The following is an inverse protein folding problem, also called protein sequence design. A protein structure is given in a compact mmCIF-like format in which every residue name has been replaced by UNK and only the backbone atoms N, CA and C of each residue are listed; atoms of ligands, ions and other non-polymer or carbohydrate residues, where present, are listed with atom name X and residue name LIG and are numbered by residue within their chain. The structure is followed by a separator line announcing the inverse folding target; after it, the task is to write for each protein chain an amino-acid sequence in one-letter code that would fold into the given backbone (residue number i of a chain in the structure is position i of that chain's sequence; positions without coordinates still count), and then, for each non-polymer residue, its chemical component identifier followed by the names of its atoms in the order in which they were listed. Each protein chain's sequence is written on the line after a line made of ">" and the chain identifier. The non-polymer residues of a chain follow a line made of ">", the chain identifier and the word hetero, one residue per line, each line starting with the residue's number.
data_IF_566315000457
#
_entry.id   IF_566315000457
#
_cell.length_a   1.000
_cell.length_b   1.000
_cell.length_c   1.000
_cell.angle_alpha   90.00
_cell.angle_beta   90.00
_cell.angle_gamma   90.00
#
_symmetry.space_group_name_H-M   'P 1'
#
loop_
_entity.id
_entity.type
_entity.pdbx_description
1 polymer ?
#
# COMPACT_ATOMS: atom_id res chain seq x y z
N UNK A 1 -14.51 2.71 5.35
CA UNK A 1 -14.56 1.57 5.72
C UNK A 1 -15.36 1.19 6.87
N UNK A 2 -16.07 -0.12 7.81
CA UNK A 2 -16.84 -0.11 8.17
C UNK A 2 -16.77 -0.06 9.64
N UNK A 3 -15.17 0.55 10.14
CA UNK A 3 -15.21 0.81 11.53
C UNK A 3 -14.37 -0.29 12.47
N UNK A 4 -14.68 -1.56 11.60
CA UNK A 4 -13.87 -2.70 12.70
C UNK A 4 -12.41 -3.12 12.55
N UNK A 5 -12.04 -3.02 13.47
CA UNK A 5 -10.80 -3.24 14.15
C UNK A 5 -10.65 -4.69 14.81
N UNK A 6 -9.35 -5.49 13.79
CA UNK A 6 -8.90 -6.58 14.36
C UNK A 6 -7.48 -6.52 14.13
N UNK A 7 -6.88 -7.69 14.76
CA UNK A 7 -5.27 -8.06 14.88
C UNK A 7 -5.12 -9.45 14.08
N UNK A 8 -4.12 -9.26 12.99
CA UNK A 8 -3.75 -10.30 12.22
C UNK A 8 -1.96 -10.33 11.97
N UNK A 9 -1.98 -11.34 12.25
CA UNK A 9 -0.44 -12.31 12.28
C UNK A 9 -0.09 -12.95 11.24
N UNK A 10 0.89 -12.72 10.32
CA UNK A 10 0.50 -13.57 9.36
C UNK A 10 2.32 -13.37 8.21
N UNK A 11 2.80 -14.50 7.41
CA UNK A 11 4.03 -13.77 6.70
C UNK A 11 3.92 -14.37 5.64
N UNK A 12 2.79 -13.48 4.38
CA UNK A 12 2.68 -13.57 3.46
C UNK A 12 2.21 -12.32 2.84
N UNK A 13 1.80 -12.16 1.69
CA UNK A 13 1.23 -11.06 0.67
C UNK A 13 -0.53 -11.07 1.11
N UNK A 14 -0.87 -9.72 1.60
CA UNK A 14 -2.40 -10.32 2.00
C UNK A 14 -3.00 -9.03 1.48
N UNK A 15 -4.39 -9.57 0.33
CA UNK A 15 -5.22 -8.20 -0.04
C UNK A 15 -5.95 -7.61 1.16
N UNK A 16 -5.32 -5.98 1.02
CA UNK A 16 -6.39 -5.29 2.14
C UNK A 16 -7.40 -5.02 1.48
N UNK A 17 -7.58 -4.89 0.47
CA UNK A 17 -8.68 -3.74 -0.72
C UNK A 17 -8.11 -4.19 -2.03
N UNK A 18 -9.32 -4.77 -2.82
CA UNK A 18 -9.06 -5.05 -4.15
C UNK A 18 -10.80 -4.67 -4.83
N UNK A 19 -10.68 -4.41 -6.27
CA UNK A 19 -11.87 -4.14 -6.36
C UNK A 19 -11.99 -5.63 -6.91
N UNK A 20 -13.47 -6.19 -6.68
CA UNK A 20 -14.08 -7.30 -7.42
C UNK A 20 -14.32 -7.12 -8.42
N UNK A 21 -14.73 -6.11 -9.40
CA UNK A 21 -14.80 -6.15 -11.36
C UNK A 21 -13.56 -4.90 -11.25
N UNK A 22 -12.42 -4.81 -11.47
CA UNK A 22 -11.71 -3.53 -11.93
C UNK A 22 -10.12 -4.02 -11.71
N UNK A 23 -9.63 -3.01 -11.87
CA UNK A 23 -7.82 -3.21 -12.01
C UNK A 23 -6.76 -2.50 -11.31
N UNK A 24 -7.81 -2.34 -9.60
CA UNK A 24 -7.75 -1.63 -8.68
C UNK A 24 -7.06 -2.67 -7.51
N UNK A 25 -6.24 -2.49 -6.77
CA UNK A 25 -6.05 -3.45 -5.42
C UNK A 25 -4.46 -2.77 -4.52
N UNK A 26 -4.77 -3.53 -3.55
CA UNK A 26 -3.75 -2.89 -2.18
C UNK A 26 -3.28 -3.97 -1.62
N UNK A 27 -2.62 -4.10 -1.72
CA UNK A 27 -1.77 -5.13 -0.63
C UNK A 27 -0.29 -5.07 0.42
N UNK A 28 -0.63 -5.79 1.17
CA UNK A 28 0.45 -5.98 2.24
C UNK A 28 1.22 -7.11 2.05
N UNK A 29 2.88 -7.09 1.53
CA UNK A 29 3.88 -8.26 2.21
C UNK A 29 4.34 -7.97 3.43
N UNK A 30 4.32 -9.23 4.19
CA UNK A 30 4.36 -8.95 5.91
C UNK A 30 5.27 -10.11 5.93
N UNK A 31 5.98 -10.10 6.92
CA UNK A 31 7.04 -10.71 7.65
C UNK A 31 6.84 -10.86 9.00
N UNK A 32 8.00 -12.24 9.14
CA UNK A 32 8.46 -12.37 10.91
C UNK A 32 9.21 -11.38 11.14
N UNK A 33 9.07 -10.40 11.68
CA UNK A 33 10.59 -9.48 12.24
C UNK A 33 11.24 -9.67 13.04
N UNK A 34 10.58 -10.61 14.64
CA UNK A 34 11.30 -11.20 15.35
C UNK A 34 11.45 -12.50 14.96
N UNK A 35 12.72 -13.45 15.98
CA UNK A 35 12.93 -14.45 15.80
C UNK A 35 12.26 -15.40 16.65
N UNK A 36 12.07 -14.94 17.75
CA UNK A 36 11.59 -15.15 19.53
C UNK A 36 9.53 -15.71 19.13
N UNK A 37 9.26 -14.67 18.26
CA UNK A 37 7.52 -14.34 18.21
C UNK A 37 7.35 -13.99 17.02
N UNK A 38 5.99 -14.50 16.98
CA UNK A 38 5.35 -14.68 15.86
C UNK A 38 4.88 -13.11 15.37
N UNK A 39 5.71 -11.91 15.59
CA UNK A 39 4.84 -10.94 14.40
C UNK A 39 5.13 -10.73 13.52
N UNK A 40 4.19 -9.93 13.10
CA UNK A 40 4.49 -9.29 11.48
C UNK A 40 4.30 -7.88 11.37
N UNK A 41 5.87 -7.84 10.64
CA UNK A 41 5.65 -6.25 10.77
C UNK A 41 6.06 -6.39 9.18
N UNK A 42 5.20 -5.08 8.25
CA UNK A 42 5.12 -4.76 7.05
C UNK A 42 6.30 -4.25 6.16
N UNK A 43 6.82 -5.24 5.26
CA UNK A 43 7.79 -5.41 4.34
C UNK A 43 8.05 -3.96 2.71
N UNK A 44 6.66 -4.32 2.57
CA UNK A 44 5.86 -3.74 1.49
C UNK A 44 4.70 -3.57 1.20
N UNK A 45 4.13 -2.25 1.11
CA UNK A 45 3.03 -1.83 0.08
C UNK A 45 2.75 -1.95 -1.09
N UNK A 46 1.88 -2.47 -1.63
CA UNK A 46 1.73 -2.69 -3.17
C UNK A 46 0.60 -2.20 -3.56
N UNK A 47 0.64 -1.24 -4.50
CA UNK A 47 -0.86 -0.75 -4.91
C UNK A 47 -0.71 -0.67 -6.82
N UNK A 48 -1.66 -1.93 -7.04
CA UNK A 48 -2.19 -1.94 -8.35
C UNK A 48 -3.20 -0.98 -8.86
N UNK A 49 -2.88 -0.01 -9.74
CA UNK A 49 -3.78 0.40 -11.25
C UNK A 49 -3.53 0.26 -12.58
N UNK A 50 -5.00 -0.59 -12.45
CA UNK A 50 -4.67 -0.96 -14.42
C UNK A 50 -3.65 -1.63 -14.70
N UNK A 51 -2.63 -0.99 -15.37
CA UNK A 51 -1.60 -2.13 -15.52
C UNK A 51 -0.43 -1.73 -15.19
N UNK A 52 -0.31 -0.78 -14.15
CA UNK A 52 1.23 -0.27 -13.27
C UNK A 52 0.83 -0.86 -12.23
N UNK A 53 2.07 -1.38 -11.07
CA UNK A 53 2.35 -1.59 -10.10
C UNK A 53 3.19 -0.51 -9.65
N UNK A 54 2.85 -0.28 -8.61
CA UNK A 54 4.09 0.54 -7.46
C UNK A 54 4.45 -0.05 -6.20
N UNK A 55 5.23 -0.18 -5.74
CA UNK A 55 5.70 -0.77 -4.67
C UNK A 55 6.53 0.06 -3.89
N UNK A 56 5.79 0.45 -2.51
CA UNK A 56 6.45 1.13 -1.44
C UNK A 56 7.33 0.04 -0.21
N UNK A 57 8.47 0.18 -0.85
CA UNK A 57 9.29 -1.23 0.24
C UNK A 57 10.10 -0.56 1.09
N UNK A 58 10.00 -1.14 2.61
CA UNK A 58 11.18 -0.94 3.58
C UNK A 58 12.18 -1.55 3.73
N UNK A 59 13.43 -1.08 3.07
CA UNK A 59 14.95 -1.72 2.59
C UNK A 59 15.47 -1.80 3.73
N UNK A 60 15.22 -1.14 5.19
CA UNK A 60 16.20 -1.01 6.41
C UNK A 60 15.27 -0.06 7.20
N UNK A 61 15.12 -1.20 8.74
CA UNK A 61 14.52 -0.62 9.56
C UNK A 61 15.32 0.57 10.47
N UNK A 62 16.31 0.60 10.72
CA UNK A 62 17.03 1.37 11.22
C UNK A 62 18.39 2.30 10.49
N UNK A 63 18.31 3.28 10.32
CA UNK A 63 17.51 4.03 9.97
C UNK A 63 16.57 3.82 8.95
N UNK A 64 14.80 3.80 9.25
CA UNK A 64 14.08 3.64 8.25
C UNK A 64 14.48 4.37 7.11
N UNK A 65 14.38 3.42 5.96
CA UNK A 65 14.97 3.27 4.50
C UNK A 65 13.42 2.64 3.69
N UNK A 66 13.06 3.76 2.97
CA UNK A 66 11.90 3.39 2.22
C UNK A 66 12.37 3.63 0.90
N UNK A 67 12.32 2.44 -0.40
CA UNK A 67 12.40 2.96 -1.58
C UNK A 67 11.05 2.53 -2.32
N UNK A 68 10.78 3.71 -3.52
CA UNK A 68 10.01 3.38 -4.52
C UNK A 68 10.17 2.44 -5.28
N UNK A 69 9.36 1.39 -5.79
CA UNK A 69 9.21 0.69 -7.25
C UNK A 69 8.21 0.92 -8.33
N UNK A 70 8.21 1.28 -9.69
CA UNK A 70 7.03 1.39 -10.63
C UNK A 70 7.28 0.57 -11.48
N UNK A 71 6.17 -0.64 -11.64
CA UNK A 71 6.68 -1.93 -12.34
C UNK A 71 8.42 -2.23 -12.46
N UNK A 72 8.56 -2.58 -11.11
CA UNK A 72 9.86 -3.23 -10.76
C UNK A 72 11.30 -2.17 -10.86
N UNK A 73 11.01 -0.98 -11.16
CA UNK A 73 12.02 0.07 -11.76
C UNK A 73 12.21 0.98 -10.64
N UNK A 74 13.18 1.25 -9.70
CA UNK A 74 13.17 2.08 -9.05
C UNK A 74 13.39 3.44 -9.26
N UNK A 75 12.60 4.59 -8.70
CA UNK A 75 12.24 5.85 -9.07
C UNK A 75 12.78 6.67 -8.25
N UNK A 76 12.68 7.96 -8.55
CA UNK A 76 12.97 9.07 -7.49
C UNK A 76 11.88 9.76 -7.84
N UNK A 77 11.51 10.68 -6.23
CA UNK A 77 10.40 11.29 -6.27
C UNK A 77 11.00 12.65 -5.89
N UNK A 78 9.25 13.78 -6.66
CA UNK A 78 8.41 12.75 -7.29
C UNK A 78 7.97 12.08 -8.42
N UNK A 79 7.56 11.11 -8.43
CA UNK A 79 7.09 10.87 -9.96
C UNK A 79 5.50 10.87 -10.35
N UNK A 80 5.28 11.43 -11.01
CA UNK A 80 3.96 12.10 -11.93
C UNK A 80 4.02 10.94 -13.18
N UNK A 81 3.46 9.99 -13.33
CA UNK A 81 2.99 9.10 -15.01
C UNK A 81 1.77 7.89 -14.75
N UNK A 82 1.33 7.97 -15.50
CA UNK A 82 0.55 6.94 -15.35
C UNK A 82 -0.65 7.21 -14.40
N UNK A 83 -1.42 8.03 -14.04
CA UNK A 83 -2.24 8.91 -13.39
C UNK A 83 -2.13 8.66 -12.34
N UNK A 84 -1.04 8.29 -11.64
CA UNK A 84 -0.37 8.37 -10.48
C UNK A 84 0.44 9.31 -9.79
N UNK A 85 0.06 10.08 -8.89
CA UNK A 85 1.23 11.45 -8.54
C UNK A 85 2.02 10.31 -7.06
N UNK A 86 3.36 10.36 -6.95
CA UNK A 86 3.94 9.76 -6.03
C UNK A 86 5.29 10.15 -5.27
N UNK A 87 5.19 10.97 -3.99
CA UNK A 87 5.61 12.06 -3.49
C UNK A 87 5.92 11.75 -1.81
N UNK A 88 6.59 12.26 -1.51
CA UNK A 88 7.08 12.14 -0.18
C UNK A 88 5.92 13.78 0.63
N UNK A 89 5.62 13.39 1.91
CA UNK A 89 4.90 14.09 2.84
C UNK A 89 5.37 14.05 4.48
N UNK A 90 5.86 14.74 4.68
CA UNK A 90 6.46 14.33 6.02
C UNK A 90 7.67 12.83 5.87
N UNK A 91 7.17 12.15 6.91
CA UNK A 91 7.28 10.78 6.70
C UNK A 91 6.61 9.46 5.60
N UNK A 92 6.07 10.46 5.38
CA UNK A 92 4.95 9.16 4.74
C UNK A 92 5.23 9.60 3.01
N UNK A 93 5.52 8.36 2.23
CA UNK A 93 5.49 8.01 0.76
C UNK A 93 3.44 7.94 0.45
N UNK A 94 3.75 8.13 -0.26
CA UNK A 94 2.13 9.71 -1.05
C UNK A 94 1.98 8.33 -2.12
N UNK A 95 0.97 7.54 -2.33
CA UNK A 95 0.59 7.26 -4.21
C UNK A 95 -1.07 8.12 -3.92
N UNK A 96 -0.88 9.06 -4.87
CA UNK A 96 -2.22 9.53 -5.26
C UNK A 96 -3.00 9.35 -6.65
N UNK A 97 -3.94 8.39 -6.42
CA UNK A 97 -4.58 8.02 -7.43
C UNK A 97 -5.83 9.15 -8.37
N UNK A 98 -5.50 10.43 -8.59
CA UNK A 98 -6.80 11.15 -9.00
C UNK A 98 -7.76 10.73 -9.36
N UNK A 99 -7.51 9.94 -10.66
CA UNK A 99 -8.91 9.53 -11.33
C UNK A 99 -10.46 8.78 -10.08
N UNK A 100 -9.17 7.70 -9.15
CA UNK A 100 -10.04 7.51 -8.49
C UNK A 100 -10.24 7.67 -6.56
N UNK A 101 -9.77 9.24 -7.05
CA UNK A 101 -9.85 10.13 -5.69
C UNK A 101 -9.31 9.53 -4.46
N UNK A 102 -8.24 8.67 -4.76
CA UNK A 102 -7.80 7.41 -3.97
C UNK A 102 -6.05 7.97 -3.30
N UNK A 103 -6.04 8.04 -2.16
CA UNK A 103 -4.53 8.42 -1.42
C UNK A 103 -4.18 7.17 -0.67
N UNK A 104 -3.29 7.02 -1.02
CA UNK A 104 -2.56 5.31 0.24
C UNK A 104 -1.25 6.26 0.43
N UNK A 105 -1.08 6.26 1.97
CA UNK A 105 0.27 6.63 2.73
C UNK A 105 0.59 5.54 3.09
N UNK A 106 2.46 5.40 3.59
CA UNK A 106 3.02 4.57 4.03
C UNK A 106 4.18 4.86 4.86
N UNK A 107 4.73 4.96 5.68
CA UNK A 107 5.92 5.29 6.35
C UNK A 107 6.89 4.22 6.52
N UNK A 108 6.76 2.54 6.56
CA UNK A 108 7.60 1.77 6.62
C UNK A 108 6.96 0.53 7.86
N UNK A 109 5.92 1.28 8.89
CA UNK A 109 5.27 0.46 9.92
C UNK A 109 3.56 0.87 9.41
N UNK A 110 3.30 1.80 9.02
CA UNK A 110 2.06 2.42 9.05
C UNK A 110 1.32 2.50 7.90
N UNK A 111 0.59 2.09 7.53
CA UNK A 111 -0.16 2.76 5.89
C UNK A 111 -1.73 3.50 6.41
N UNK A 112 -2.04 4.27 5.38
CA UNK A 112 -3.82 4.23 5.48
C UNK A 112 -4.01 4.29 4.12
N UNK A 113 -5.11 3.67 3.81
CA UNK A 113 -6.37 3.65 2.81
C UNK A 113 -7.31 4.70 2.55
N UNK A 114 -7.04 5.95 1.42
CA UNK A 114 -8.13 7.09 1.79
C UNK A 114 -9.14 7.09 0.59
N UNK A 115 -10.14 6.15 0.21
CA UNK A 115 -10.63 5.86 -1.22
C UNK A 115 -12.55 6.21 -0.88
N UNK A 116 -12.93 7.02 -1.68
CA UNK A 116 -14.45 7.21 -2.16
C UNK A 116 -15.42 6.01 -2.02
N UNK A 117 -16.48 5.96 -1.08
CA UNK A 117 -17.44 5.50 -1.09
C UNK A 117 -18.17 5.22 -2.57
N UNK A 118 -18.90 6.07 -3.21
CA UNK A 118 -19.77 6.16 -4.12
C UNK A 118 -18.78 5.52 -5.63
N UNK A 119 -17.31 6.04 -5.56
CA UNK A 119 -16.59 4.67 -6.47
C UNK A 119 -16.44 3.50 -6.47
N UNK A 120 -16.80 2.54 -5.24
CA UNK A 120 -16.25 1.29 -4.50
C UNK A 120 -17.17 0.64 -3.87
N UNK A 121 -18.51 1.32 -3.75
CA UNK A 121 -19.60 0.40 -2.86
C UNK A 121 -19.69 -0.29 -3.76
N UNK A 122 -19.80 -1.84 -3.03
CA UNK A 122 -20.20 -2.80 -3.27
C UNK A 122 -19.26 -3.30 -4.21
N UNK A 123 -17.92 -3.46 -4.67
CA UNK A 123 -17.24 -3.71 -5.38
C UNK A 123 -16.49 -4.19 -5.40
N UNK A 124 -15.65 -3.84 -3.72
CA UNK A 124 -14.20 -3.98 -2.84
C UNK A 124 -14.36 -5.89 -2.22
N UNK A 125 -13.14 -6.35 -1.75
CA UNK A 125 -12.84 -6.55 -1.45
C UNK A 125 -11.75 -7.57 -0.86
N UNK A 126 -11.30 -7.83 0.17
CA UNK A 126 -10.08 -8.08 1.32
C UNK A 126 -10.32 -7.98 2.43
N UNK A 127 -8.90 -7.36 3.10
CA UNK A 127 -9.17 -7.51 4.60
C UNK A 127 -9.56 -5.92 5.12
N UNK A 128 -10.19 -4.79 4.19
CA UNK A 128 -10.50 -4.08 4.84
C UNK A 128 -12.06 -3.87 4.40
#
# INVERSE_FOLDING_TARGET
>A
FDGFYYSFQGNCTYVLVEEINGNFGIYIDNYYCSPHETVSCPRTLIIKYETHEVHIRTVRQIPMTVQVLVNGVLVALPFNKHGMNIYVSGLNHVVEIPFLRTNVTYNGMAFTIKMPYHIFSNNTQGQC
#
